data_IF_054728251896
#
_entry.id   IF_054728251896
#
_cell.length_a   1.000
_cell.length_b   1.000
_cell.length_c   1.000
_cell.angle_alpha   90.00
_cell.angle_beta   90.00
_cell.angle_gamma   90.00
#
_symmetry.space_group_name_H-M   'P 1'
#
loop_
_entity.id
_entity.type
_entity.pdbx_description
1 polymer ?
#
# COMPACT_ATOMS: atom_id res chain seq x y z
N UNK A 1 18.18 0.81 -19.20
CA UNK A 1 17.35 0.03 -18.24
C UNK A 1 16.53 0.91 -17.50
N UNK A 2 15.42 1.26 -17.62
CA UNK A 2 14.76 2.18 -16.52
C UNK A 2 14.60 1.48 -14.77
N UNK A 3 14.86 2.44 -14.60
CA UNK A 3 14.83 2.14 -13.07
C UNK A 3 13.53 1.72 -12.48
N UNK A 4 12.94 0.58 -11.58
CA UNK A 4 11.60 0.59 -11.49
C UNK A 4 11.60 1.61 -10.17
N UNK A 5 10.28 1.76 -10.17
CA UNK A 5 9.59 2.64 -8.58
C UNK A 5 9.43 1.56 -7.32
N UNK A 6 9.67 1.84 -6.51
CA UNK A 6 9.34 1.26 -5.00
C UNK A 6 8.03 1.97 -4.53
N UNK A 7 7.81 3.25 -5.15
CA UNK A 7 6.14 4.16 -4.96
C UNK A 7 5.41 4.34 -5.58
N UNK A 8 4.47 4.69 -6.14
CA UNK A 8 4.30 5.27 -6.93
C UNK A 8 2.02 6.04 -5.87
N UNK A 9 2.56 7.39 -6.30
CA UNK A 9 1.40 8.02 -5.49
C UNK A 9 0.43 8.38 -6.84
N UNK A 10 -0.51 8.17 -7.30
CA UNK A 10 -1.92 8.59 -7.78
C UNK A 10 -2.61 9.72 -7.67
N UNK A 11 -3.30 10.28 -8.41
CA UNK A 11 -4.64 11.02 -8.32
C UNK A 11 -4.14 12.50 -7.75
N UNK A 12 -3.12 12.35 -7.82
CA UNK A 12 -2.91 13.91 -6.66
C UNK A 12 -3.07 15.25 -7.54
N UNK A 13 -2.72 16.21 -6.64
CA UNK A 13 -2.26 17.67 -7.37
C UNK A 13 -0.77 17.72 -6.88
N UNK A 14 0.00 17.82 -7.66
CA UNK A 14 1.14 18.07 -7.23
C UNK A 14 1.96 19.37 -8.00
N UNK A 15 2.35 20.31 -7.78
CA UNK A 15 2.80 21.96 -8.20
C UNK A 15 4.19 21.24 -7.93
N UNK A 16 4.95 21.31 -9.32
CA UNK A 16 6.15 21.12 -9.24
C UNK A 16 7.48 22.85 -9.16
N UNK A 17 8.39 23.13 -8.29
CA UNK A 17 8.77 24.15 -8.54
C UNK A 17 9.78 24.36 -9.59
N UNK A 18 9.31 23.97 -10.73
CA UNK A 18 10.40 24.39 -12.03
C UNK A 18 10.40 25.53 -12.37
N UNK A 19 11.02 25.98 -13.54
CA UNK A 19 10.72 27.72 -14.62
C UNK A 19 9.02 27.51 -14.74
N UNK A 20 8.84 26.56 -15.13
CA UNK A 20 7.09 26.00 -15.55
C UNK A 20 6.18 26.44 -14.72
N UNK A 21 6.55 26.00 -13.15
CA UNK A 21 5.47 25.59 -12.16
C UNK A 21 3.86 24.72 -12.57
N UNK A 22 5.12 23.57 -13.33
CA UNK A 22 4.27 22.67 -13.79
C UNK A 22 3.31 21.91 -12.87
N UNK A 23 2.44 21.63 -14.03
CA UNK A 23 1.53 20.51 -12.58
C UNK A 23 0.86 19.15 -13.01
N UNK A 24 1.68 18.81 -12.00
CA UNK A 24 0.78 16.71 -12.68
C UNK A 24 0.62 16.26 -11.67
N UNK A 25 -0.21 14.88 -12.15
CA UNK A 25 -1.32 14.49 -11.19
C UNK A 25 -0.24 13.14 -10.14
N UNK A 26 0.43 12.61 -10.94
CA UNK A 26 1.05 11.13 -10.29
C UNK A 26 2.78 11.73 -10.13
N UNK A 27 3.05 10.73 -9.47
CA UNK A 27 4.84 10.45 -9.22
C UNK A 27 5.26 9.43 -8.67
N UNK A 28 5.99 8.70 -9.40
CA UNK A 28 6.66 7.56 -8.86
C UNK A 28 8.00 7.99 -8.14
N UNK A 29 8.71 7.15 -6.88
CA UNK A 29 9.69 7.72 -6.41
C UNK A 29 10.32 5.97 -5.69
N UNK A 30 11.72 6.21 -5.67
CA UNK A 30 12.44 4.99 -5.37
C UNK A 30 13.96 5.81 -4.40
N UNK A 31 13.83 5.06 -3.55
CA UNK A 31 14.64 5.39 -2.40
C UNK A 31 14.77 6.64 -2.17
N UNK A 32 13.48 7.31 -1.88
CA UNK A 32 13.79 8.66 -1.70
C UNK A 32 13.54 9.74 -2.38
N UNK A 33 14.46 9.57 -3.85
CA UNK A 33 13.79 10.21 -4.69
C UNK A 33 13.33 10.18 -5.75
N UNK A 34 12.88 11.33 -6.96
CA UNK A 34 11.56 11.45 -7.67
C UNK A 34 12.47 10.58 -8.99
N UNK A 35 11.79 9.70 -9.50
CA UNK A 35 12.34 9.11 -10.89
C UNK A 35 11.43 9.78 -12.38
N UNK A 36 9.93 9.75 -11.61
CA UNK A 36 9.53 10.33 -12.90
C UNK A 36 8.14 11.37 -12.20
N UNK A 37 7.44 12.21 -12.76
CA UNK A 37 6.21 12.99 -12.55
C UNK A 37 5.90 12.85 -13.54
N UNK A 38 4.14 12.95 -14.16
CA UNK A 38 3.35 12.47 -14.55
C UNK A 38 1.34 13.10 -14.57
N UNK A 39 0.93 12.30 -15.54
CA UNK A 39 -0.58 12.22 -15.59
C UNK A 39 -1.00 10.79 -14.57
N UNK A 40 -1.85 10.60 -14.10
CA UNK A 40 -2.08 9.30 -13.38
C UNK A 40 -2.35 8.60 -14.40
N UNK A 41 -3.01 8.28 -16.19
CA UNK A 41 -2.79 6.91 -16.58
C UNK A 41 -1.66 6.56 -17.12
N UNK A 42 -0.55 7.63 -17.59
CA UNK A 42 0.78 7.20 -17.79
C UNK A 42 1.45 6.45 -16.79
N UNK A 43 1.17 6.50 -15.59
CA UNK A 43 1.82 6.34 -14.65
C UNK A 43 1.28 5.17 -13.85
N UNK A 44 -0.15 4.44 -13.79
CA UNK A 44 -0.75 3.06 -13.34
C UNK A 44 -0.14 2.34 -14.04
N UNK A 45 0.56 2.13 -15.64
CA UNK A 45 1.41 1.25 -15.68
C UNK A 45 2.06 0.50 -15.56
N UNK A 46 2.95 1.57 -14.42
CA UNK A 46 4.44 1.34 -13.51
C UNK A 46 3.61 0.35 -12.22
N UNK A 47 2.56 0.44 -11.77
CA UNK A 47 1.88 -0.63 -11.01
C UNK A 47 1.64 -2.28 -11.28
N UNK A 48 2.74 -2.50 -11.52
CA UNK A 48 2.54 -4.41 -11.63
C UNK A 48 1.93 -4.99 -10.77
N UNK A 49 1.02 -5.71 -10.63
CA UNK A 49 0.54 -6.21 -9.40
C UNK A 49 1.33 -7.94 -9.11
N UNK A 50 2.44 -7.56 -9.41
CA UNK A 50 3.64 -8.74 -9.23
C UNK A 50 3.71 -8.68 -7.33
N UNK A 51 3.29 -9.20 -6.73
CA UNK A 51 3.74 -9.57 -5.57
C UNK A 51 5.21 -9.23 -5.78
N UNK A 52 6.27 -8.22 -4.32
CA UNK A 52 7.46 -8.45 -3.93
C UNK A 52 7.17 -10.06 -3.50
N UNK A 53 7.53 -10.69 -4.25
CA UNK A 53 8.14 -12.60 -3.04
C UNK A 53 9.07 -11.97 -2.48
N UNK A 54 8.56 -12.66 -1.49
CA UNK A 54 9.92 -12.61 0.06
C UNK A 54 9.53 -11.33 0.68
N UNK A 55 9.11 -10.88 1.90
CA UNK A 55 9.30 -10.90 2.82
C UNK A 55 8.12 -11.08 4.27
N UNK A 56 6.89 -11.36 4.05
CA UNK A 56 6.01 -10.90 5.14
C UNK A 56 5.94 -12.53 5.24
N UNK A 57 6.88 -13.56 5.46
CA UNK A 57 6.38 -14.89 5.99
C UNK A 57 7.32 -15.12 7.19
N UNK A 58 6.96 -13.99 7.92
CA UNK A 58 7.78 -14.60 9.48
C UNK A 58 6.37 -13.25 10.24
N UNK A 59 6.03 -14.90 11.59
CA UNK A 59 5.42 -14.42 12.54
C UNK A 59 4.01 -14.54 12.58
N UNK A 60 3.08 -15.29 12.15
CA UNK A 60 1.42 -15.63 12.39
C UNK A 60 2.16 -17.27 13.30
N UNK A 61 2.58 -17.13 14.59
CA UNK A 61 2.50 -18.13 15.79
C UNK A 61 2.46 -17.48 17.21
N UNK A 62 1.20 -16.93 17.38
CA UNK A 62 0.68 -16.24 18.63
C UNK A 62 -0.39 -17.08 18.83
N UNK A 63 -0.09 -18.35 19.45
CA UNK A 63 -1.09 -19.09 20.54
C UNK A 63 -2.39 -18.31 20.64
N UNK A 64 -3.51 -18.67 20.78
CA UNK A 64 -4.40 -17.46 21.74
C UNK A 64 -5.95 -18.38 21.49
N UNK A 65 -5.83 -19.56 22.28
CA UNK A 65 -6.78 -20.23 22.68
C UNK A 65 -7.84 -18.98 23.83
N UNK A 66 -9.08 -18.24 22.55
CA UNK A 66 -9.74 -17.74 23.82
C UNK A 66 -11.02 -18.34 23.92
N UNK A 67 -11.49 -19.53 24.43
CA UNK A 67 -12.74 -19.83 24.91
C UNK A 67 -13.45 -18.89 25.35
N UNK A 68 -14.62 -19.25 24.74
CA UNK A 68 -16.19 -17.97 24.54
C UNK A 68 -16.79 -18.14 25.52
N UNK A 69 -16.69 -18.05 26.81
CA UNK A 69 -17.78 -18.90 27.99
C UNK A 69 -18.86 -18.91 27.08
N UNK A 70 -19.32 -20.30 27.17
CA UNK A 70 -20.82 -20.55 27.32
C UNK A 70 -21.77 -20.74 28.03
N UNK A 71 -21.57 -19.24 29.19
CA UNK A 71 -22.05 -19.52 30.39
C UNK A 71 -23.34 -19.04 30.62
N UNK A 72 -24.46 -19.20 30.14
CA UNK A 72 -26.06 -19.05 30.09
C UNK A 72 -26.81 -20.36 29.22
N UNK A 73 -27.24 -21.11 30.05
CA UNK A 73 -28.50 -21.78 29.05
C UNK A 73 -28.81 -23.05 29.86
N UNK A 74 -28.46 -22.99 31.51
CA UNK A 74 -29.28 -24.20 32.33
C UNK A 74 -29.40 -23.41 33.46
N UNK A 75 -30.65 -23.47 33.48
CA UNK A 75 -31.18 -23.01 34.64
C UNK A 75 -32.74 -22.48 35.10
N UNK A 76 -33.16 -23.00 34.09
CA UNK A 76 -34.86 -22.50 34.22
C UNK A 76 -35.26 -24.04 34.09
N UNK A 77 -35.32 -25.07 34.84
CA UNK A 77 -36.81 -25.92 35.29
C UNK A 77 -36.25 -26.09 37.00
N UNK A 78 -37.61 -25.62 37.25
CA UNK A 78 -38.04 -25.70 38.96
C UNK A 78 -39.22 -25.55 38.90
#
# INVERSE_FOLDING_TARGET
MSEKADRVLLNGKIVAVDSDFSIHEAISMRGGKILSMDYTEELKGLISPEPLEDDYAHDHRHDADHSYNEQVHQDHRA
#
